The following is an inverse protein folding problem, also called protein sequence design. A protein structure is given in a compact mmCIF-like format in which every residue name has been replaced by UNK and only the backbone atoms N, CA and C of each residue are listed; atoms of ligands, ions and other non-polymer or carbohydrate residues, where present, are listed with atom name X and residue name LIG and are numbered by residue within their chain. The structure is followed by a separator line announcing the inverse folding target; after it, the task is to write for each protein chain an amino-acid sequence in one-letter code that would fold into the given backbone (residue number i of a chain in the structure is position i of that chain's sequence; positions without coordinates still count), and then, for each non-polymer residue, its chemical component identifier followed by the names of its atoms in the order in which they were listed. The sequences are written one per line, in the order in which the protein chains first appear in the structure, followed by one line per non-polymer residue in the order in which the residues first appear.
data_IF_649736713321
#
_entry.id   IF_649736713321
#
_cell.length_a   1.000
_cell.length_b   1.000
_cell.length_c   1.000
_cell.angle_alpha   90.00
_cell.angle_beta   90.00
_cell.angle_gamma   90.00
#
_symmetry.space_group_name_H-M   'P 1'
#
loop_
_entity.id
_entity.type
_entity.pdbx_description
1 polymer ?
#
# COMPACT_ATOMS: atom_id res chain seq x y z
N UNK A 1 -47.56 -30.81 -73.41
CA UNK A 1 -48.70 -30.77 -72.79
C UNK A 1 -48.35 -30.44 -71.56
N UNK A 2 -48.65 -29.25 -71.13
CA UNK A 2 -49.79 -28.90 -69.66
C UNK A 2 -49.12 -29.53 -68.94
N UNK A 3 -48.82 -28.12 -67.48
CA UNK A 3 -49.49 -27.18 -67.34
C UNK A 3 -48.67 -26.73 -65.98
N UNK A 4 -48.56 -26.27 -65.25
CA UNK A 4 -49.11 -24.89 -64.76
C UNK A 4 -48.90 -25.19 -63.14
N UNK A 5 -48.18 -24.03 -62.83
CA UNK A 5 -48.42 -23.15 -61.58
C UNK A 5 -49.46 -23.56 -60.37
N UNK A 6 -49.20 -22.64 -59.52
CA UNK A 6 -48.70 -21.61 -58.79
C UNK A 6 -48.12 -21.92 -57.27
N UNK A 7 -47.34 -21.99 -56.61
CA UNK A 7 -47.85 -21.01 -55.29
C UNK A 7 -46.87 -20.46 -54.61
N UNK A 8 -47.20 -19.66 -54.11
CA UNK A 8 -47.33 -18.96 -52.91
C UNK A 8 -45.69 -18.73 -51.89
N UNK A 9 -45.41 -17.84 -51.85
CA UNK A 9 -44.77 -16.75 -51.20
C UNK A 9 -45.13 -16.54 -50.19
N UNK A 10 -44.46 -17.22 -48.90
CA UNK A 10 -44.18 -16.91 -47.74
C UNK A 10 -43.02 -15.96 -47.00
N UNK A 11 -43.36 -15.21 -47.23
CA UNK A 11 -42.23 -14.32 -46.70
C UNK A 11 -42.10 -13.61 -44.98
N UNK A 12 -41.66 -14.77 -44.56
CA UNK A 12 -41.06 -14.71 -43.27
C UNK A 12 -40.23 -13.36 -42.87
N UNK A 13 -40.63 -12.22 -42.39
CA UNK A 13 -39.79 -11.13 -41.74
C UNK A 13 -38.99 -11.93 -40.35
N UNK A 14 -38.29 -12.21 -40.16
CA UNK A 14 -37.39 -11.67 -39.19
C UNK A 14 -37.07 -10.51 -39.03
N UNK A 15 -37.74 -10.25 -38.01
CA UNK A 15 -37.36 -8.75 -37.22
C UNK A 15 -36.09 -9.19 -36.33
N UNK A 16 -34.94 -8.91 -37.41
CA UNK A 16 -33.64 -9.17 -36.37
C UNK A 16 -33.64 -7.99 -34.91
N UNK A 17 -34.28 -8.32 -33.68
CA UNK A 17 -34.17 -7.50 -32.71
C UNK A 17 -32.27 -7.30 -32.39
N UNK A 18 -32.00 -5.71 -32.73
CA UNK A 18 -30.43 -5.47 -32.11
C UNK A 18 -30.96 -5.51 -30.84
N UNK A 19 -30.59 -6.79 -30.30
CA UNK A 19 -30.33 -6.02 -28.62
C UNK A 19 -28.96 -5.30 -28.13
N UNK A 20 -28.83 -4.38 -28.38
CA UNK A 20 -28.13 -3.59 -27.88
C UNK A 20 -27.94 -4.29 -26.21
N UNK A 21 -27.24 -5.16 -26.08
CA UNK A 21 -26.02 -5.50 -25.30
C UNK A 21 -25.25 -4.06 -24.53
N UNK A 22 -26.26 -3.40 -23.78
CA UNK A 22 -25.05 -2.10 -23.66
C UNK A 22 -24.75 -3.42 -21.97
N UNK A 23 -22.65 -4.14 -22.61
CA UNK A 23 -22.70 -4.66 -21.57
C UNK A 23 -21.90 -3.46 -20.82
N UNK A 24 -22.60 -2.80 -19.62
CA UNK A 24 -22.36 -2.38 -18.71
C UNK A 24 -21.21 -3.32 -17.85
N UNK A 25 -19.83 -3.44 -17.78
CA UNK A 25 -19.11 -4.14 -17.01
C UNK A 25 -19.78 -3.48 -15.68
N UNK A 26 -20.48 -4.52 -15.27
CA UNK A 26 -20.82 -4.05 -14.02
C UNK A 26 -19.46 -4.37 -12.44
N UNK A 27 -18.23 -2.93 -12.54
CA UNK A 27 -17.32 -3.68 -12.07
C UNK A 27 -18.03 -3.79 -10.80
N UNK A 28 -17.76 -5.04 -10.06
CA UNK A 28 -17.71 -5.69 -8.99
C UNK A 28 -16.97 -4.30 -7.83
N UNK A 29 -17.69 -4.11 -6.92
CA UNK A 29 -17.26 -3.37 -5.63
C UNK A 29 -15.87 -3.88 -5.29
N UNK A 30 -14.59 -2.89 -5.09
CA UNK A 30 -13.71 -3.77 -5.22
C UNK A 30 -13.46 -3.89 -3.66
N UNK A 31 -13.70 -4.81 -2.64
CA UNK A 31 -13.94 -4.95 -1.05
C UNK A 31 -12.34 -4.23 -1.10
N UNK A 32 -12.36 -3.38 0.00
CA UNK A 32 -10.86 -2.77 0.19
C UNK A 32 -10.17 -4.04 1.21
N UNK A 33 -8.99 -4.33 0.85
CA UNK A 33 -8.56 -5.20 1.61
C UNK A 33 -8.27 -4.72 2.89
N UNK A 34 -8.56 -5.71 4.08
CA UNK A 34 -8.28 -5.47 5.55
C UNK A 34 -7.04 -4.96 5.75
N UNK A 35 -7.16 -3.79 6.46
CA UNK A 35 -5.98 -3.14 6.93
C UNK A 35 -5.56 -3.24 8.30
N UNK A 36 -4.66 -4.14 8.99
CA UNK A 36 -3.99 -3.63 10.15
C UNK A 36 -3.32 -2.78 10.51
N UNK A 37 -3.34 -1.88 11.82
CA UNK A 37 -2.41 -1.06 12.45
C UNK A 37 -0.99 -1.48 13.66
N UNK A 38 -0.19 -1.31 13.36
CA UNK A 38 0.49 -1.34 14.87
C UNK A 38 1.13 -0.12 14.63
N UNK A 39 1.60 -0.11 16.04
CA UNK A 39 2.27 0.89 16.80
C UNK A 39 3.68 0.73 17.16
N UNK A 40 4.97 1.07 17.14
CA UNK A 40 5.79 0.65 17.83
C UNK A 40 6.49 2.03 18.28
N UNK A 41 7.31 2.04 19.64
CA UNK A 41 7.65 3.07 20.63
C UNK A 41 9.00 2.43 21.11
N UNK A 42 9.85 3.38 21.39
CA UNK A 42 11.34 3.32 22.10
C UNK A 42 11.90 4.84 21.96
N UNK A 43 13.28 4.26 22.21
CA UNK A 43 14.29 5.54 22.63
C UNK A 43 15.23 5.72 21.31
N UNK A 44 15.63 6.28 20.71
CA UNK A 44 16.78 6.49 19.72
C UNK A 44 17.86 7.26 20.51
N UNK A 45 18.69 6.16 20.39
CA UNK A 45 20.22 6.73 20.96
C UNK A 45 21.22 7.96 20.03
N UNK A 46 21.83 8.14 20.34
CA UNK A 46 22.78 9.26 19.33
C UNK A 46 24.17 8.44 18.70
N UNK A 47 23.41 8.76 16.86
CA UNK A 47 24.62 7.67 16.37
C UNK A 47 23.66 6.10 16.12
N UNK A 48 22.47 5.92 16.60
CA UNK A 48 21.85 4.61 16.78
C UNK A 48 21.30 4.42 15.81
N UNK A 49 20.78 2.93 15.38
CA UNK A 49 19.73 2.75 14.70
C UNK A 49 18.72 1.57 15.71
N UNK A 50 17.34 1.73 15.12
CA UNK A 50 16.48 0.88 16.07
C UNK A 50 15.46 0.20 14.76
N UNK A 51 15.18 -0.60 15.10
CA UNK A 51 14.12 -1.79 13.53
C UNK A 51 13.04 -2.16 14.91
N UNK A 52 11.88 -2.33 13.57
CA UNK A 52 10.66 -3.03 14.26
C UNK A 52 10.16 -4.06 13.23
N UNK A 53 9.97 -5.05 13.22
CA UNK A 53 9.28 -5.98 12.55
C UNK A 53 7.54 -5.73 12.47
N UNK A 54 7.31 -5.84 11.06
CA UNK A 54 5.90 -6.36 10.91
C UNK A 54 5.69 -7.67 9.84
N UNK A 55 4.24 -7.87 9.84
CA UNK A 55 4.15 -9.00 8.80
C UNK A 55 2.71 -8.29 7.70
N UNK A 56 2.93 -8.16 6.77
CA UNK A 56 2.13 -8.15 5.62
C UNK A 56 1.46 -9.74 5.07
N UNK A 57 0.58 -9.74 5.57
CA UNK A 57 -0.63 -11.13 5.41
C UNK A 57 -1.33 -11.09 4.08
N UNK A 58 -0.93 -10.03 3.24
CA UNK A 58 -1.40 -10.20 1.89
C UNK A 58 -0.58 -8.98 0.67
N UNK A 59 -0.30 -9.18 -0.14
CA UNK A 59 0.00 -8.04 -1.00
C UNK A 59 -0.47 -6.64 -0.91
N UNK A 60 -0.21 -5.53 -0.73
CA UNK A 60 -1.13 -4.21 -0.64
C UNK A 60 -0.27 -3.18 -0.14
N UNK A 61 -1.08 -2.48 0.60
CA UNK A 61 -0.54 -0.71 1.08
C UNK A 61 0.33 -0.85 2.17
N UNK A 62 1.22 -0.16 2.32
CA UNK A 62 1.83 0.14 3.38
C UNK A 62 2.17 1.68 3.46
N UNK A 63 1.70 2.26 4.71
CA UNK A 63 1.91 3.32 4.82
C UNK A 63 2.43 3.80 6.40
N UNK A 64 3.80 4.30 6.71
CA UNK A 64 4.44 4.94 7.61
C UNK A 64 4.46 6.12 8.53
N UNK A 65 4.55 6.10 9.44
CA UNK A 65 3.89 7.39 10.32
C UNK A 65 5.01 7.89 11.29
N UNK A 66 5.46 8.75 10.97
CA UNK A 66 6.54 9.14 12.88
C UNK A 66 5.66 10.24 13.50
N UNK A 67 4.59 9.34 14.00
CA UNK A 67 3.27 10.02 15.19
C UNK A 67 4.30 10.88 16.15
N UNK A 68 5.30 11.02 16.63
CA UNK A 68 6.16 10.91 17.27
C UNK A 68 7.50 11.31 17.68
N UNK A 69 7.99 12.06 17.89
CA UNK A 69 9.67 11.63 18.11
C UNK A 69 9.98 13.24 19.20
N UNK A 70 10.77 13.02 19.71
CA UNK A 70 11.74 14.30 20.82
C UNK A 70 12.02 13.75 22.61
N UNK A 71 12.11 14.82 22.81
CA UNK A 71 12.38 16.11 23.07
C UNK A 71 13.76 16.50 22.34
N UNK A 72 13.42 17.84 21.36
CA UNK A 72 12.49 18.65 20.57
C UNK A 72 11.32 17.65 20.00
N UNK A 73 10.04 18.31 19.68
CA UNK A 73 9.12 17.76 18.85
C UNK A 73 9.70 18.27 17.03
N UNK A 74 10.26 18.66 17.12
CA UNK A 74 10.90 19.38 16.18
C UNK A 74 11.96 18.47 15.18
N UNK A 75 12.37 17.58 16.05
CA UNK A 75 13.23 16.93 15.58
C UNK A 75 13.49 16.34 14.29
N UNK A 76 14.61 16.22 13.64
CA UNK A 76 14.69 15.22 12.50
C UNK A 76 15.11 13.97 12.39
N UNK A 77 14.92 12.95 12.22
CA UNK A 77 15.62 11.50 12.46
C UNK A 77 15.41 11.11 11.01
N UNK A 78 15.93 10.00 10.61
CA UNK A 78 15.77 9.00 9.18
C UNK A 78 14.20 8.08 9.99
N UNK A 79 14.09 8.05 8.87
CA UNK A 79 12.83 6.76 8.87
C UNK A 79 12.96 6.00 7.66
N UNK A 80 12.91 4.84 7.83
CA UNK A 80 13.08 4.15 6.39
C UNK A 80 11.98 2.73 6.81
N UNK A 81 11.59 1.90 5.78
CA UNK A 81 11.14 0.89 5.33
C UNK A 81 12.53 -0.19 4.82
N UNK A 82 12.19 -1.48 4.93
CA UNK A 82 13.03 -2.64 4.28
C UNK A 82 12.60 -4.29 4.67
N UNK A 83 13.97 -5.00 4.73
CA UNK A 83 13.58 -6.51 4.44
C UNK A 83 14.33 -6.78 6.02
N UNK A 84 13.93 -7.34 6.95
CA UNK A 84 14.46 -7.64 8.09
C UNK A 84 15.70 -8.68 7.61
N UNK A 85 16.72 -8.37 8.50
CA UNK A 85 17.66 -9.23 8.16
C UNK A 85 18.67 -9.71 9.83
N UNK A 86 17.81 -10.61 9.85
CA UNK A 86 18.61 -10.93 11.51
C UNK A 86 17.41 -9.94 12.52
N UNK A 87 18.51 -9.21 13.22
CA UNK A 87 18.33 -8.29 14.12
C UNK A 87 18.04 -6.90 13.64
N UNK A 88 18.46 -6.64 12.24
CA UNK A 88 18.66 -5.51 11.43
C UNK A 88 17.58 -5.32 10.73
N UNK A 89 17.45 -3.66 9.72
CA UNK A 89 16.42 -4.28 9.02
C UNK A 89 17.63 -3.42 7.59
N UNK A 90 17.35 -4.02 6.29
CA UNK A 90 17.85 -3.60 5.57
C UNK A 90 17.05 -2.94 4.84
N UNK A 91 17.51 -1.44 4.46
CA UNK A 91 16.69 -0.43 3.88
C UNK A 91 17.33 -0.11 2.54
N UNK A 92 17.15 -1.42 1.81
CA UNK A 92 17.72 -1.46 0.36
C UNK A 92 16.63 -1.37 -0.82
N UNK A 93 15.40 -0.97 -0.24
CA UNK A 93 14.36 -1.28 -0.78
C UNK A 93 14.23 -0.24 -2.50
N UNK A 94 15.14 0.61 -2.63
CA UNK A 94 14.91 1.02 -3.66
C UNK A 94 14.39 2.95 -3.10
N UNK A 95 14.41 3.63 -4.27
CA UNK A 95 13.98 5.57 -3.76
C UNK A 95 12.50 5.37 -3.22
N UNK A 96 12.60 6.57 -1.69
CA UNK A 96 11.55 6.30 -1.52
C UNK A 96 11.20 5.17 0.11
N UNK A 97 12.32 4.26 -0.12
CA UNK A 97 12.41 3.89 1.61
C UNK A 97 12.89 4.30 2.99
N UNK A 98 13.57 6.01 2.36
CA UNK A 98 14.21 6.02 3.60
C UNK A 98 13.68 7.82 3.02
N UNK A 99 13.50 8.16 4.14
CA UNK A 99 13.37 9.82 4.48
C UNK A 99 13.84 10.17 6.18
N UNK A 100 14.02 11.93 5.24
CA UNK A 100 14.24 12.52 6.98
C UNK A 100 12.89 12.46 7.30
N UNK A 101 12.44 12.26 9.05
CA UNK A 101 10.81 12.93 9.18
C UNK A 101 11.28 13.55 10.24
N UNK A 102 9.91 13.98 10.71
CA UNK A 102 9.54 14.84 12.13
C UNK A 102 8.49 14.07 12.63
N UNK A 103 7.82 14.70 13.56
CA UNK A 103 7.00 14.09 14.08
C UNK A 103 5.28 14.74 13.11
N UNK A 104 4.17 13.86 12.50
CA UNK A 104 3.84 13.85 11.59
C UNK A 104 2.16 12.85 11.96
N UNK A 105 1.06 13.59 11.26
CA UNK A 105 0.03 13.17 11.27
C UNK A 105 -0.34 12.39 9.63
N UNK A 106 0.87 12.76 9.05
CA UNK A 106 0.65 12.14 7.16
C UNK A 106 1.35 11.14 7.35
N UNK A 107 1.17 10.18 7.10
CA UNK A 107 2.38 9.07 6.10
C UNK A 107 4.03 10.00 5.62
N UNK A 108 4.86 9.59 6.02
CA UNK A 108 6.24 10.17 5.43
C UNK A 108 6.37 8.91 4.65
N UNK A 109 6.25 7.93 4.63
CA UNK A 109 6.60 6.84 3.64
C UNK A 109 5.00 6.04 3.35
N UNK A 110 4.85 6.04 2.23
CA UNK A 110 3.84 5.31 1.83
C UNK A 110 4.31 4.41 0.28
N UNK A 111 3.50 3.51 0.10
CA UNK A 111 3.47 2.32 -0.93
C UNK A 111 3.15 1.32 -0.98
N UNK A 112 3.01 0.20 -1.73
CA UNK A 112 3.00 -1.05 -1.84
C UNK A 112 3.70 -2.49 -1.65
N UNK A 113 3.21 -3.59 -1.03
CA UNK A 113 4.75 -4.81 -0.97
C UNK A 113 3.66 -5.43 -1.48
N UNK A 114 4.62 -7.12 -1.49
CA UNK A 114 3.78 -8.43 -1.68
C UNK A 114 3.50 -8.43 -0.16
N UNK A 115 3.49 -9.64 0.12
CA UNK A 115 2.80 -10.05 1.66
C UNK A 115 4.46 -10.71 1.58
N UNK A 116 4.81 -10.91 3.19
CA UNK A 116 5.55 -11.05 4.16
C UNK A 116 6.58 -10.40 4.95
N UNK A 117 7.56 -10.56 5.74
CA UNK A 117 8.09 -10.15 6.36
C UNK A 117 8.71 -8.64 5.97
N UNK A 118 7.93 -7.44 6.56
CA UNK A 118 8.86 -6.26 6.47
C UNK A 118 9.58 -5.92 7.91
N UNK A 119 10.47 -4.73 7.94
CA UNK A 119 10.77 -3.66 8.58
C UNK A 119 10.46 -2.44 8.47
N UNK A 120 10.34 -1.30 10.09
CA UNK A 120 10.70 0.33 9.94
C UNK A 120 12.30 0.37 10.64
N UNK A 121 13.00 0.92 10.28
CA UNK A 121 13.82 1.38 11.05
C UNK A 121 13.80 3.06 11.26
N UNK A 122 14.09 3.37 12.35
CA UNK A 122 14.26 4.41 12.91
C UNK A 122 15.84 4.54 13.00
N UNK A 123 16.64 5.74 13.00
CA UNK A 123 17.99 6.26 12.89
C UNK A 123 18.67 7.22 13.09
N UNK A 124 19.43 8.16 13.52
CA UNK A 124 20.07 9.32 14.10
C UNK A 124 20.78 9.60 12.48
N UNK A 125 20.58 10.75 12.11
CA UNK A 125 21.28 11.39 11.15
C UNK A 125 22.38 11.94 11.33
N UNK A 126 22.81 12.13 12.06
CA UNK A 126 24.11 12.96 12.92
C UNK A 126 23.51 13.87 13.62
N UNK A 127 22.14 14.65 14.38
CA UNK A 127 21.78 15.43 14.70
C UNK A 127 21.08 15.52 15.93
N UNK A 128 21.71 14.01 16.59
CA UNK A 128 21.30 13.75 17.75
C UNK A 128 22.22 14.41 18.76
N UNK A 129 21.92 15.27 19.83
CA UNK A 129 22.87 15.74 20.45
C UNK A 129 22.28 14.47 22.28
N UNK A 130 21.53 14.08 22.51
CA UNK A 130 20.69 13.44 23.00
C UNK A 130 19.63 12.33 22.56
N UNK A 131 19.65 11.09 23.85
CA UNK A 131 18.65 9.98 23.16
C UNK A 131 17.09 10.92 22.92
N UNK A 132 16.24 10.55 22.02
CA UNK A 132 14.79 11.06 22.02
C UNK A 132 13.77 10.12 21.84
N UNK A 133 12.63 10.03 22.30
CA UNK A 133 11.91 8.78 22.52
C UNK A 133 10.85 9.27 21.08
N UNK A 134 10.50 8.09 20.21
CA UNK A 134 9.46 7.94 19.02
C UNK A 134 8.44 7.01 19.00
N UNK A 135 7.80 7.03 18.22
CA UNK A 135 6.46 6.50 18.49
C UNK A 135 6.41 6.25 16.69
N UNK A 136 6.03 5.26 16.27
CA UNK A 136 6.00 4.98 14.99
C UNK A 136 4.39 4.26 14.92
N UNK A 137 3.71 4.67 13.60
CA UNK A 137 2.69 3.87 13.07
C UNK A 137 2.60 3.83 11.94
N UNK A 138 2.39 2.10 11.71
CA UNK A 138 2.47 1.19 10.39
C UNK A 138 1.37 0.73 10.43
N UNK A 139 0.67 0.93 8.66
CA UNK A 139 -0.88 0.74 8.15
C UNK A 139 -0.14 -0.11 7.17
N UNK A 140 -0.83 -0.83 7.52
CA UNK A 140 -0.58 -2.10 6.22
C UNK A 140 -1.58 -3.37 6.23
N UNK A 141 -1.96 -3.95 4.80
CA UNK A 141 -2.32 -5.15 4.45
C UNK A 141 -2.10 -6.10 4.77
#
# INVERSE_FOLDING_TARGET
MRRVLPAVLLLALVVAGCDNSDGGSATAPTVAAPTTTETFTGTLAPQSLNSHTFTMSQSGTVAITLTAVGPPATITVGLGVGIPNGTMCSLSLGAGSTVGAQASTTPQIAGTSIAGGLCVAIYDIGNLANSVDYSITVIHS
#
